data_IF_777183883626
#
_entry.id   IF_777183883626
#
_cell.length_a   1.000
_cell.length_b   1.000
_cell.length_c   1.000
_cell.angle_alpha   90.00
_cell.angle_beta   90.00
_cell.angle_gamma   90.00
#
_symmetry.space_group_name_H-M   'P 1'
#
loop_
_entity.id
_entity.type
_entity.pdbx_description
1 polymer ?
#
# COMPACT_ATOMS: atom_id res chain seq x y z
N UNK A 1 -38.80 57.23 33.06
CA UNK A 1 -38.31 56.38 31.68
C UNK A 1 -37.92 55.43 32.30
N UNK A 2 -38.47 53.84 32.19
CA UNK A 2 -37.41 52.94 32.47
C UNK A 2 -36.91 52.46 31.58
N UNK A 3 -35.53 52.33 31.28
CA UNK A 3 -34.80 51.47 30.06
C UNK A 3 -34.76 49.81 30.34
N UNK A 4 -35.69 49.36 29.67
CA UNK A 4 -35.01 47.74 29.59
C UNK A 4 -33.57 47.55 28.77
N UNK A 5 -32.99 46.27 29.20
CA UNK A 5 -32.14 46.07 29.18
C UNK A 5 -32.13 44.53 27.60
N UNK A 6 -31.95 44.78 26.54
CA UNK A 6 -32.06 43.70 25.47
C UNK A 6 -30.96 43.01 25.77
N UNK A 7 -31.61 42.00 25.95
CA UNK A 7 -30.63 40.30 25.42
C UNK A 7 -30.61 39.54 24.51
N UNK A 8 -29.09 40.24 23.74
CA UNK A 8 -28.47 38.97 22.66
C UNK A 8 -28.58 37.87 22.66
N UNK A 9 -29.24 37.19 22.31
CA UNK A 9 -28.92 35.69 22.64
C UNK A 9 -28.23 35.31 21.47
N UNK A 10 -26.63 34.86 21.46
CA UNK A 10 -26.01 34.24 20.84
C UNK A 10 -25.91 33.23 20.52
N UNK A 11 -26.70 32.35 19.09
CA UNK A 11 -26.67 30.76 18.77
C UNK A 11 -25.33 30.47 18.74
N UNK A 12 -25.16 29.55 19.22
CA UNK A 12 -23.20 29.08 18.87
C UNK A 12 -23.76 27.82 18.37
N UNK A 13 -23.59 27.90 16.38
CA UNK A 13 -23.99 27.63 16.08
C UNK A 13 -23.03 25.97 16.04
N UNK A 14 -23.58 25.10 16.50
CA UNK A 14 -22.62 23.66 16.53
C UNK A 14 -22.22 22.89 15.46
N UNK A 15 -20.79 23.08 14.40
CA UNK A 15 -20.31 22.42 12.81
C UNK A 15 -20.53 20.78 13.71
N UNK A 16 -21.23 20.34 13.42
CA UNK A 16 -20.48 18.80 13.54
C UNK A 16 -20.39 17.78 12.24
N UNK A 17 -18.95 17.92 12.53
CA UNK A 17 -18.31 17.44 11.24
C UNK A 17 -18.55 16.03 11.28
N UNK A 18 -19.25 15.50 10.46
CA UNK A 18 -19.58 14.22 9.98
C UNK A 18 -18.40 13.54 9.27
N UNK A 19 -18.01 12.54 10.04
CA UNK A 19 -16.66 11.55 9.56
C UNK A 19 -16.83 11.37 7.98
N UNK A 20 -15.85 11.52 7.29
CA UNK A 20 -15.83 11.71 5.78
C UNK A 20 -15.83 9.95 5.61
N UNK A 21 -17.18 9.35 5.03
CA UNK A 21 -17.60 8.31 4.65
C UNK A 21 -16.44 7.71 4.04
N UNK A 22 -15.51 6.52 4.23
CA UNK A 22 -14.85 6.06 3.16
C UNK A 22 -15.03 6.35 2.18
N UNK A 23 -14.54 6.47 0.93
CA UNK A 23 -14.88 6.71 -0.83
C UNK A 23 -14.98 5.21 -0.63
N UNK A 24 -16.20 4.61 -1.50
CA UNK A 24 -16.69 3.40 -2.09
C UNK A 24 -15.52 3.04 -3.39
N UNK A 25 -14.22 2.85 -3.02
CA UNK A 25 -13.22 3.13 -4.37
C UNK A 25 -12.95 1.69 -5.17
N UNK A 26 -13.59 1.59 -6.36
CA UNK A 26 -13.43 0.44 -6.56
C UNK A 26 -12.01 0.58 -7.99
N UNK A 27 -11.57 -0.21 -8.71
CA UNK A 27 -10.62 -0.80 -9.46
C UNK A 27 -11.15 0.20 -10.62
N UNK A 28 -10.33 0.63 -11.70
CA UNK A 28 -10.33 1.10 -12.96
C UNK A 28 -11.48 0.08 -13.79
N UNK A 29 -11.70 0.73 -15.03
CA UNK A 29 -11.70 -0.78 -16.20
C UNK A 29 -10.99 -1.70 -16.36
N UNK A 30 -10.99 -2.89 -16.72
CA UNK A 30 -10.48 -3.81 -16.77
C UNK A 30 -9.58 -3.72 -15.56
N UNK A 31 -9.28 -3.74 -14.35
CA UNK A 31 -7.93 -3.87 -13.54
C UNK A 31 -9.00 -4.79 -12.11
N UNK A 32 -8.56 -5.38 -11.46
CA UNK A 32 -8.99 -6.39 -10.54
C UNK A 32 -8.09 -5.65 -8.87
N UNK A 33 -8.90 -5.77 -7.98
CA UNK A 33 -8.36 -5.67 -6.91
C UNK A 33 -7.40 -6.37 -6.20
N UNK A 34 -6.68 -5.89 -5.45
CA UNK A 34 -5.48 -7.71 -4.99
C UNK A 34 -6.03 -7.08 -3.17
N UNK A 35 -6.65 -6.12 -3.16
CA UNK A 35 -7.35 -5.70 -1.58
C UNK A 35 -8.50 -5.88 -1.49
N UNK A 36 -9.20 -6.49 -0.77
CA UNK A 36 -10.45 -6.36 -0.76
C UNK A 36 -11.40 -4.95 0.14
N UNK A 37 -10.18 -4.51 0.98
CA UNK A 37 -10.36 -3.58 1.44
C UNK A 37 -11.38 -3.77 3.17
N UNK A 38 -11.33 -5.35 3.29
CA UNK A 38 -11.45 -5.58 4.54
C UNK A 38 -10.87 -6.12 5.49
N UNK A 39 -10.21 -7.44 4.81
CA UNK A 39 -9.12 -8.47 5.50
C UNK A 39 -8.08 -8.59 4.35
N UNK A 40 -6.96 -9.82 4.99
CA UNK A 40 -6.22 -10.05 4.35
C UNK A 40 -6.20 -10.97 3.10
N UNK A 41 -7.52 -11.46 2.56
CA UNK A 41 -7.86 -12.50 1.59
C UNK A 41 -7.28 -12.40 0.40
N UNK A 42 -6.47 -13.39 -0.22
CA UNK A 42 -5.58 -13.47 -1.18
C UNK A 42 -4.33 -13.07 -0.81
N UNK A 43 -3.73 -13.11 0.49
CA UNK A 43 -2.53 -12.66 0.87
C UNK A 43 -1.91 -13.84 1.80
N UNK A 44 -0.67 -14.18 2.16
CA UNK A 44 0.02 -14.75 2.57
C UNK A 44 1.04 -15.09 2.70
N UNK A 45 1.99 -15.81 3.76
CA UNK A 45 3.28 -16.21 3.76
C UNK A 45 3.88 -17.25 2.88
N UNK A 46 4.78 -16.94 2.41
CA UNK A 46 5.80 -17.79 1.44
C UNK A 46 7.01 -18.54 1.85
N UNK A 47 7.74 -19.38 1.70
CA UNK A 47 9.02 -19.81 1.84
C UNK A 47 9.59 -19.15 0.82
N UNK A 48 11.03 -19.76 0.70
CA UNK A 48 11.92 -19.14 -0.37
C UNK A 48 11.90 -19.63 -1.46
N UNK A 49 11.31 -20.81 -1.89
CA UNK A 49 11.02 -21.36 -2.70
C UNK A 49 9.69 -20.75 -3.83
N UNK A 50 9.08 -19.76 -2.60
CA UNK A 50 7.63 -19.13 -3.30
C UNK A 50 6.53 -19.77 -2.81
N UNK A 51 6.82 -21.17 -2.17
CA UNK A 51 5.63 -21.92 -1.71
C UNK A 51 5.01 -21.49 -0.78
N UNK A 52 3.18 -21.65 -1.03
CA UNK A 52 2.56 -20.69 0.27
C UNK A 52 2.37 -21.48 1.41
N UNK A 53 3.16 -20.62 2.53
CA UNK A 53 3.02 -21.86 3.89
C UNK A 53 1.66 -20.86 4.79
N UNK A 54 1.13 -20.05 4.51
CA UNK A 54 -0.10 -19.75 5.03
C UNK A 54 -0.76 -18.69 4.73
N UNK A 55 -1.84 -18.84 4.83
CA UNK A 55 -2.56 -17.57 3.84
C UNK A 55 -3.90 -16.97 4.71
N UNK A 56 -4.23 -15.70 5.19
CA UNK A 56 -4.89 -14.88 5.90
C UNK A 56 -6.07 -14.61 5.43
N UNK A 57 -7.19 -15.35 4.20
CA UNK A 57 -8.40 -15.44 4.11
C UNK A 57 -9.01 -14.92 5.45
N UNK A 58 -9.67 -14.20 5.26
CA UNK A 58 -10.65 -13.59 6.38
C UNK A 58 -10.08 -13.34 7.53
N UNK A 59 -8.85 -12.97 7.89
CA UNK A 59 -8.20 -12.83 8.80
C UNK A 59 -7.87 -10.97 8.55
N UNK A 60 -8.38 -10.31 9.55
CA UNK A 60 -7.78 -8.46 9.62
C UNK A 60 -6.30 -8.50 9.53
N UNK A 61 -5.58 -9.48 10.35
CA UNK A 61 -3.97 -9.59 10.43
C UNK A 61 -3.12 -10.84 10.31
N UNK A 62 -2.43 -10.52 10.39
CA UNK A 62 -1.29 -11.79 9.91
C UNK A 62 -1.02 -12.66 11.28
N UNK A 63 -0.45 -13.72 11.19
CA UNK A 63 -0.30 -14.23 12.39
C UNK A 63 0.87 -13.73 13.03
N UNK A 64 1.78 -13.12 12.85
CA UNK A 64 2.96 -12.42 13.49
C UNK A 64 2.42 -10.63 13.76
N UNK A 65 1.39 -10.26 13.86
CA UNK A 65 0.64 -9.12 13.73
C UNK A 65 1.67 -8.19 12.66
N UNK A 66 2.32 -7.99 11.68
CA UNK A 66 3.24 -7.23 10.75
C UNK A 66 2.60 -6.87 9.66
N UNK A 67 1.09 -7.43 9.40
CA UNK A 67 0.22 -6.94 8.26
C UNK A 67 -1.23 -6.97 8.95
N UNK A 68 -1.42 -5.46 9.33
CA UNK A 68 -2.92 -5.44 9.26
C UNK A 68 -3.99 -4.93 8.38
N UNK A 69 -5.42 -5.36 8.36
CA UNK A 69 -6.22 -4.74 7.52
C UNK A 69 -6.85 -3.80 8.18
N UNK A 70 -7.16 -2.61 7.70
CA UNK A 70 -8.06 -1.41 8.17
C UNK A 70 -9.17 -0.96 6.49
N UNK A 71 -9.92 -0.47 6.93
CA UNK A 71 -10.96 -0.59 6.02
C UNK A 71 -10.38 0.41 5.25
N UNK A 72 -10.47 -0.18 3.57
CA UNK A 72 -9.73 0.56 2.17
C UNK A 72 -8.41 0.59 2.90
N UNK A 73 -7.33 -0.07 4.05
CA UNK A 73 -6.29 0.51 3.80
C UNK A 73 -5.41 -1.00 4.33
N UNK A 74 -4.51 -1.69 3.44
CA UNK A 74 -3.29 -2.66 3.80
C UNK A 74 -2.27 -1.96 5.07
N UNK A 75 -2.08 -2.15 6.17
CA UNK A 75 -0.98 -1.46 6.59
C UNK A 75 -0.05 -2.51 7.38
N UNK A 76 1.08 -2.30 6.81
CA UNK A 76 2.77 -2.76 7.36
C UNK A 76 2.57 -2.08 9.10
N UNK A 77 2.70 -2.89 9.93
CA UNK A 77 2.97 -2.30 11.37
C UNK A 77 4.47 -2.67 11.19
N UNK A 78 4.87 -1.39 12.40
CA UNK A 78 6.11 -1.16 12.46
C UNK A 78 6.91 -2.22 13.65
N UNK A 79 8.20 -2.84 13.35
CA UNK A 79 8.76 -4.04 13.96
C UNK A 79 8.11 -4.09 15.07
N UNK A 80 8.10 -5.34 15.70
CA UNK A 80 8.12 -5.78 17.39
C UNK A 80 9.05 -6.88 17.49
N UNK A 81 10.19 -7.04 17.76
CA UNK A 81 10.81 -7.49 18.15
C UNK A 81 10.51 -9.25 18.84
N UNK A 82 9.27 -8.94 19.80
CA UNK A 82 8.56 -10.00 20.38
C UNK A 82 7.72 -11.22 19.58
N UNK A 83 7.58 -10.11 18.18
CA UNK A 83 6.34 -11.29 17.88
C UNK A 83 7.16 -11.81 15.93
N UNK A 84 8.55 -11.83 15.95
CA UNK A 84 9.05 -12.46 15.10
C UNK A 84 10.19 -11.77 14.48
N UNK A 85 10.63 -11.93 13.11
CA UNK A 85 11.75 -11.65 12.75
C UNK A 85 11.28 -10.29 11.81
N UNK A 86 12.39 -9.09 11.76
CA UNK A 86 12.45 -8.27 11.67
C UNK A 86 11.82 -7.70 9.84
N UNK A 87 12.59 -8.50 9.35
CA UNK A 87 12.10 -8.54 7.70
C UNK A 87 11.19 -9.38 7.38
N UNK A 88 9.88 -9.39 6.98
CA UNK A 88 8.96 -10.56 6.41
C UNK A 88 8.11 -9.54 5.15
N UNK A 89 8.23 -10.75 4.06
CA UNK A 89 6.92 -10.71 2.84
C UNK A 89 5.55 -11.21 3.06
N UNK A 90 4.75 -9.97 3.10
CA UNK A 90 3.25 -10.74 2.51
C UNK A 90 2.91 -10.69 0.59
N UNK A 91 2.86 -11.78 0.28
CA UNK A 91 2.57 -12.45 -0.80
C UNK A 91 1.29 -12.74 -1.34
N UNK A 92 0.88 -12.20 -2.45
CA UNK A 92 -0.64 -12.72 -2.99
C UNK A 92 -0.11 -14.25 -2.86
N UNK A 93 -1.41 -14.65 -2.41
CA UNK A 93 -1.23 -16.22 -2.87
C UNK A 93 -0.94 -16.74 -5.01
N UNK A 94 -2.09 -15.63 -4.94
CA UNK A 94 -2.07 -15.90 -6.70
C UNK A 94 -0.74 -15.23 -7.13
N UNK A 95 0.49 -16.16 -8.64
CA UNK A 95 0.87 -15.65 -9.45
C UNK A 95 0.65 -14.99 -10.42
N UNK A 96 1.58 -14.10 -10.95
CA UNK A 96 1.37 -13.41 -12.58
C UNK A 96 2.26 -13.76 -13.38
N UNK A 97 1.64 -15.05 -14.09
CA UNK A 97 2.88 -15.17 -15.60
C UNK A 97 2.75 -13.83 -16.62
N UNK A 98 1.35 -13.34 -17.04
CA UNK A 98 1.66 -12.75 -17.74
C UNK A 98 1.71 -11.34 -17.83
N UNK A 99 1.89 -10.46 -18.88
CA UNK A 99 1.98 -8.99 -18.57
C UNK A 99 1.04 -8.48 -18.04
N UNK A 100 1.76 -7.20 -17.53
CA UNK A 100 0.32 -7.11 -16.16
C UNK A 100 0.85 -5.48 -16.10
N UNK A 101 -0.25 -4.73 -15.75
CA UNK A 101 -0.49 -2.99 -15.10
C UNK A 101 -0.50 -3.47 -13.83
N UNK A 102 0.43 -3.33 -12.84
CA UNK A 102 0.26 -3.05 -11.60
C UNK A 102 0.09 -1.60 -10.86
N UNK A 103 -0.75 -1.03 -9.99
CA UNK A 103 -1.09 0.16 -9.73
C UNK A 103 -1.31 0.01 -8.30
N UNK A 104 -0.64 0.63 -7.44
CA UNK A 104 -0.48 1.05 -5.76
C UNK A 104 -0.41 2.23 -5.54
N UNK A 105 -1.07 2.46 -4.37
CA UNK A 105 -1.01 3.41 -3.80
C UNK A 105 -0.15 3.66 -1.87
N UNK A 106 0.68 4.31 -2.08
CA UNK A 106 1.44 4.13 -0.23
C UNK A 106 1.61 5.36 0.00
N UNK A 107 1.76 5.40 1.55
CA UNK A 107 2.27 6.10 2.50
C UNK A 107 2.97 5.98 3.49
N UNK A 108 3.91 6.55 3.60
CA UNK A 108 5.17 6.07 4.43
C UNK A 108 5.24 6.97 5.49
N UNK A 109 5.25 6.75 6.82
CA UNK A 109 5.64 7.49 8.01
C UNK A 109 7.10 8.16 7.88
N UNK A 110 7.61 8.67 8.33
CA UNK A 110 9.08 9.14 8.35
C UNK A 110 10.08 8.05 8.92
N UNK A 111 11.25 7.96 7.93
CA UNK A 111 11.85 6.75 7.86
C UNK A 111 11.85 5.74 7.72
N UNK A 112 9.97 5.37 7.30
CA UNK A 112 9.52 4.00 6.88
C UNK A 112 10.76 3.28 5.79
N UNK A 113 10.59 1.95 5.67
CA UNK A 113 11.19 1.16 4.45
C UNK A 113 10.65 0.31 4.68
N UNK A 114 10.72 -0.24 3.19
CA UNK A 114 9.91 -0.89 2.43
C UNK A 114 9.85 -1.57 1.24
N UNK A 115 8.94 -2.39 0.35
CA UNK A 115 9.45 -2.85 -0.79
C UNK A 115 8.36 -3.45 -1.31
N UNK A 116 7.89 -3.29 -2.53
CA UNK A 116 7.03 -3.42 -3.70
C UNK A 116 7.80 -4.69 -4.12
N UNK A 117 7.79 -6.46 -3.97
CA UNK A 117 7.79 -7.36 -5.16
C UNK A 117 7.27 -7.85 -6.47
N UNK A 118 8.03 -7.70 -7.34
CA UNK A 118 7.35 -8.09 -8.47
C UNK A 118 8.26 -9.52 -8.52
N UNK A 119 6.94 -10.46 -8.77
CA UNK A 119 7.90 -12.01 -8.72
C UNK A 119 8.68 -12.31 -7.80
N UNK A 120 9.70 -11.78 -7.93
CA UNK A 120 10.79 -12.01 -7.19
C UNK A 120 12.17 -10.64 -6.99
N UNK A 121 12.19 -9.82 -7.84
CA UNK A 121 13.30 -8.57 -7.29
C UNK A 121 12.18 -7.51 -6.76
N UNK A 122 13.03 -6.61 -6.07
CA UNK A 122 12.09 -5.83 -5.24
C UNK A 122 12.14 -4.76 -5.76
N UNK A 123 11.19 -3.45 -6.03
CA UNK A 123 10.89 -2.51 -5.93
C UNK A 123 11.18 -1.71 -4.61
N UNK A 124 12.09 -0.99 -4.57
CA UNK A 124 12.06 0.13 -3.21
C UNK A 124 10.48 0.85 -3.45
N UNK A 125 10.12 0.93 -2.30
CA UNK A 125 9.16 1.38 -1.41
C UNK A 125 9.36 1.99 -0.10
N UNK A 126 9.84 3.55 0.00
CA UNK A 126 9.96 3.83 1.59
C UNK A 126 9.76 5.39 1.74
N UNK A 127 9.92 5.77 2.33
CA UNK A 127 10.37 7.38 3.09
C UNK A 127 11.28 7.65 1.79
N UNK A 128 11.57 8.05 0.65
CA UNK A 128 12.32 8.43 -0.60
C UNK A 128 13.18 9.55 0.04
N UNK A 129 12.82 10.18 0.90
CA UNK A 129 13.87 11.49 1.22
C UNK A 129 14.93 11.41 2.21
N UNK A 130 14.44 10.72 2.68
CA UNK A 130 15.55 9.92 4.03
C UNK A 130 16.53 9.42 3.51
N UNK A 131 16.14 8.19 2.37
CA UNK A 131 17.65 6.80 2.22
C UNK A 131 16.98 6.01 0.85
N UNK A 132 18.29 5.40 0.31
CA UNK A 132 17.65 5.01 -1.13
C UNK A 132 18.43 5.72 -2.23
N UNK A 133 17.48 4.84 -3.73
CA UNK A 133 17.92 5.20 -4.54
C UNK A 133 17.59 6.54 -5.30
N UNK A 134 16.22 6.88 -4.98
CA UNK A 134 15.25 7.82 -5.07
C UNK A 134 14.83 9.00 -4.91
N UNK A 135 15.81 9.39 -3.92
CA UNK A 135 16.34 10.81 -3.24
C UNK A 135 15.80 12.08 -3.89
N UNK A 136 15.60 11.87 -5.17
CA UNK A 136 15.80 13.16 -6.03
C UNK A 136 14.48 13.34 -6.93
N UNK A 137 13.50 12.46 -6.25
CA UNK A 137 12.58 12.62 -6.81
C UNK A 137 11.87 13.88 -6.60
N UNK A 138 10.93 14.65 -7.21
CA UNK A 138 10.68 16.11 -7.44
C UNK A 138 9.05 15.62 -6.92
N UNK A 139 7.82 14.71 -7.37
CA UNK A 139 6.91 14.98 -7.15
C UNK A 139 6.78 13.88 -6.12
N UNK A 140 7.27 13.17 -5.45
CA UNK A 140 7.30 12.45 -4.02
C UNK A 140 6.73 13.28 -2.98
N UNK A 141 5.33 12.81 -2.14
CA UNK A 141 4.59 13.65 -1.14
C UNK A 141 5.02 13.33 -0.15
N UNK A 142 5.94 13.36 0.49
CA UNK A 142 6.40 13.00 2.17
C UNK A 142 5.06 12.98 3.26
N UNK A 143 4.87 11.72 3.81
CA UNK A 143 3.98 10.89 4.47
C UNK A 143 2.16 11.59 4.06
N UNK A 144 2.50 11.32 2.50
CA UNK A 144 0.88 11.61 1.85
C UNK A 144 1.29 10.11 1.17
N UNK A 145 -0.27 10.51 0.59
CA UNK A 145 -0.70 8.97 -0.61
C UNK A 145 0.34 9.55 -1.84
N UNK A 146 1.05 8.60 -2.37
CA UNK A 146 2.06 8.36 -3.51
C UNK A 146 1.79 7.15 -4.49
N UNK A 147 1.68 7.52 -5.68
CA UNK A 147 1.02 6.34 -6.31
C UNK A 147 2.16 5.64 -7.18
N UNK A 148 2.58 4.58 -7.33
CA UNK A 148 3.48 3.54 -7.58
C UNK A 148 2.34 2.52 -9.33
N UNK A 149 3.07 3.06 -10.27
CA UNK A 149 2.47 2.24 -11.48
C UNK A 149 3.67 1.02 -12.22
N UNK A 150 3.71 0.28 -12.03
CA UNK A 150 4.22 -0.80 -12.70
C UNK A 150 4.07 -1.34 -14.00
N UNK A 151 4.42 -1.20 -15.57
CA UNK A 151 4.30 -1.73 -16.51
C UNK A 151 5.43 -2.67 -16.61
N UNK A 152 4.76 -4.30 -16.76
CA UNK A 152 5.46 -5.50 -17.22
C UNK A 152 4.97 -5.69 -18.48
N UNK A 153 6.25 -5.68 -19.41
CA UNK A 153 5.86 -6.48 -20.43
C UNK A 153 7.21 -7.50 -21.12
N UNK A 154 7.35 -8.98 -21.66
CA UNK A 154 7.97 -9.32 -21.69
C UNK A 154 9.32 -9.59 -20.57
N UNK A 155 8.58 -9.90 -19.40
CA UNK A 155 9.77 -9.87 -18.03
C UNK A 155 10.39 -8.58 -17.79
N UNK A 156 9.89 -7.58 -18.28
CA UNK A 156 10.70 -6.32 -18.05
C UNK A 156 9.55 -5.31 -17.16
N UNK A 157 10.04 -4.70 -16.01
CA UNK A 157 9.25 -3.69 -15.78
C UNK A 157 10.08 -2.74 -16.02
N UNK A 158 8.91 -1.32 -16.19
CA UNK A 158 8.90 0.20 -15.92
C UNK A 158 8.19 0.41 -14.91
N UNK A 159 8.87 1.17 -13.90
CA UNK A 159 8.16 1.38 -12.81
C UNK A 159 8.47 3.26 -11.98
N UNK A 160 6.93 3.54 -11.79
CA UNK A 160 6.89 5.05 -12.27
C UNK A 160 6.63 5.34 -10.67
N UNK A 161 6.39 6.60 -9.74
CA UNK A 161 6.54 7.05 -9.03
C UNK A 161 5.93 8.62 -9.16
N UNK A 162 4.36 8.63 -9.02
CA UNK A 162 3.87 9.85 -9.24
C UNK A 162 4.35 10.49 -10.96
N UNK A 163 4.34 9.62 -11.61
CA UNK A 163 5.21 10.06 -12.94
C UNK A 163 6.34 10.39 -12.88
N UNK A 164 7.29 9.99 -12.05
CA UNK A 164 8.88 9.87 -12.58
C UNK A 164 9.11 8.46 -12.22
N UNK A 165 9.76 8.40 -13.38
CA UNK A 165 10.72 6.99 -13.55
C UNK A 165 11.57 6.59 -11.87
N UNK A 166 11.45 5.65 -11.28
CA UNK A 166 11.88 4.61 -10.53
C UNK A 166 13.04 4.08 -11.22
N UNK A 167 12.52 2.94 -11.77
CA UNK A 167 12.93 2.03 -12.78
C UNK A 167 12.68 2.05 -14.03
N UNK A 168 13.80 1.49 -15.37
CA UNK A 168 13.03 1.97 -16.42
C UNK A 168 13.41 0.18 -17.06
N UNK A 169 13.89 -0.33 -16.74
CA UNK A 169 14.17 -1.65 -17.20
C UNK A 169 14.32 -3.00 -16.36
N UNK A 170 13.93 -2.97 -14.96
CA UNK A 170 14.06 -3.99 -13.87
C UNK A 170 13.43 -5.33 -14.54
N UNK A 171 14.40 -6.57 -14.84
CA UNK A 171 14.14 -7.80 -14.96
C UNK A 171 13.51 -8.53 -14.16
N UNK A 172 12.36 -9.46 -14.44
CA UNK A 172 11.38 -9.80 -13.75
C UNK A 172 11.47 -11.43 -13.95
N UNK A 173 11.42 -12.71 -13.14
CA UNK A 173 10.94 -13.91 -13.63
C UNK A 173 10.01 -14.02 -14.49
N UNK A 174 9.19 -14.93 -15.09
CA UNK A 174 8.69 -15.14 -16.22
C UNK A 174 7.11 -15.28 -15.65
N UNK A 175 6.84 -15.39 -14.14
CA UNK A 175 6.31 -15.82 -13.19
C UNK A 175 6.71 -15.52 -11.61
N UNK A 176 5.34 -15.19 -10.95
CA UNK A 176 5.70 -15.03 -9.52
C UNK A 176 4.56 -14.16 -9.10
N UNK A 177 4.55 -13.96 -7.80
CA UNK A 177 3.75 -13.24 -6.76
C UNK A 177 4.19 -11.77 -6.61
N UNK A 178 2.79 -10.60 -6.43
CA UNK A 178 3.27 -9.09 -5.68
C UNK A 178 3.20 -9.53 -4.53
N UNK A 179 4.54 -9.01 -3.92
CA UNK A 179 4.79 -9.04 -3.05
C UNK A 179 4.93 -7.22 -1.89
N UNK A 180 4.70 -7.42 -0.36
CA UNK A 180 4.95 -6.37 0.17
C UNK A 180 5.93 -6.64 1.40
N UNK A 181 7.04 -5.90 1.60
CA UNK A 181 7.81 -5.87 2.69
C UNK A 181 7.47 -4.86 3.87
N UNK A 182 7.62 -5.81 4.94
CA UNK A 182 7.68 -5.18 6.40
C UNK A 182 9.02 -5.40 6.76
N UNK A 183 10.14 -4.18 6.64
CA UNK A 183 11.39 -4.13 7.52
C UNK A 183 10.89 -3.00 8.54
N UNK A 184 10.87 -1.13 8.42
CA UNK A 184 10.89 -0.57 9.07
C UNK A 184 9.96 0.26 9.26
N UNK A 185 9.49 0.80 10.15
CA UNK A 185 8.61 1.39 10.75
C UNK A 185 7.36 1.15 10.03
N UNK A 186 6.17 2.35 9.71
CA UNK A 186 4.86 1.96 9.51
C UNK A 186 4.92 2.23 7.72
N UNK A 187 4.38 1.43 7.29
CA UNK A 187 3.74 1.63 5.45
C UNK A 187 2.14 1.15 5.80
N UNK A 188 1.80 2.22 4.76
CA UNK A 188 0.03 2.20 4.56
C UNK A 188 0.36 1.91 2.76
N UNK A 189 -0.67 1.11 2.41
CA UNK A 189 -1.29 0.57 1.03
C UNK A 189 -2.59 0.39 0.74
N UNK A 190 -2.90 0.86 -0.44
CA UNK A 190 -4.13 1.21 -1.04
C UNK A 190 -4.55 1.46 -2.37
N UNK A 191 -5.89 0.98 -2.64
CA UNK A 191 -5.91 1.00 -4.85
C UNK A 191 -4.92 -0.11 -4.93
N UNK A 192 -4.83 -1.33 -4.71
CA UNK A 192 -4.32 -2.29 -4.83
C UNK A 192 -5.21 -2.97 -6.02
N UNK A 193 -4.20 -2.79 -7.39
CA UNK A 193 -4.88 -3.23 -8.53
C UNK A 193 -4.22 -3.73 -9.68
N UNK A 194 -4.70 -4.69 -10.38
CA UNK A 194 -3.27 -5.33 -10.95
C UNK A 194 -4.43 -5.62 -12.56
N UNK A 195 -3.92 -5.20 -13.83
CA UNK A 195 -4.36 -5.73 -15.01
C UNK A 195 -3.87 -6.66 -15.92
N UNK A 196 -4.02 -7.31 -16.16
CA UNK A 196 -3.40 -8.77 -17.24
C UNK A 196 -3.31 -7.80 -18.55
N UNK A 197 -2.48 -8.16 -19.50
CA UNK A 197 -2.51 -7.81 -20.60
C UNK A 197 -2.21 -9.05 -21.90
N UNK A 198 -2.39 -8.47 -22.76
CA UNK A 198 -2.45 -9.49 -23.61
C UNK A 198 -0.90 -10.32 -23.98
#
# INVERSE_FOLDING_TARGET
MKSLPIFAVLATAIFVTMPARAEDWKPEPGFVSLYNGKDLTGWGYRDKEQKVLETFDGKAEASDGRYSAKPSILVVNAHNAEKGPKLRQLWTTQVFPKNFILKIEFRAVVNADSGIFLRKPQLQCRDYLVAGPYKTLTKYKPQDWNTIIVTVKDNVAHCECNGEVLEDALKLPESGPIGLEADRDQMEYRHIQIKELP
#
